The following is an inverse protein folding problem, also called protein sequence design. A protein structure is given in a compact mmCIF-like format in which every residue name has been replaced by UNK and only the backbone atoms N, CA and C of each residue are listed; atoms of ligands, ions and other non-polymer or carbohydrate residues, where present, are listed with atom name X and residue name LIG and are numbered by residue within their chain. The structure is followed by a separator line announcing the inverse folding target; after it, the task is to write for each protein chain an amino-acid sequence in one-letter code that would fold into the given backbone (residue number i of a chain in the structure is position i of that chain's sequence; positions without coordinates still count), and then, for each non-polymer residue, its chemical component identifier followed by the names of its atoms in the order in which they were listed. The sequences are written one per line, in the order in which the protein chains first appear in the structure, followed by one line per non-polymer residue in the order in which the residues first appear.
data_IF_270274760215
#
_entry.id   IF_270274760215
#
_cell.length_a   1.000
_cell.length_b   1.000
_cell.length_c   1.000
_cell.angle_alpha   90.00
_cell.angle_beta   90.00
_cell.angle_gamma   90.00
#
_symmetry.space_group_name_H-M   'P 1'
#
loop_
_entity.id
_entity.type
_entity.pdbx_description
1 polymer ?
#
# COMPACT_ATOMS: atom_id res chain seq x y z
N UNK A 1 5.87 11.63 -14.69
CA UNK A 1 5.43 10.36 -13.86
C UNK A 1 5.88 9.46 -14.73
N UNK A 2 5.27 8.00 -14.46
CA UNK A 2 5.58 6.82 -14.53
C UNK A 2 4.33 6.31 -15.86
N UNK A 3 4.72 5.89 -16.70
CA UNK A 3 3.90 6.04 -17.95
C UNK A 3 2.75 4.94 -17.25
N UNK A 4 1.82 4.75 -17.83
CA UNK A 4 0.08 4.77 -17.11
C UNK A 4 0.41 2.86 -17.74
N UNK A 5 0.90 2.32 -18.83
CA UNK A 5 0.80 1.24 -19.21
C UNK A 5 2.11 0.06 -18.40
N UNK A 6 3.06 1.15 -18.47
CA UNK A 6 4.20 0.22 -17.47
C UNK A 6 3.93 -0.32 -15.94
N UNK A 7 2.87 1.02 -15.95
CA UNK A 7 2.21 0.87 -14.19
C UNK A 7 1.41 -0.48 -13.99
N UNK A 8 0.39 -0.38 -15.14
CA UNK A 8 -0.26 -1.90 -15.12
C UNK A 8 -0.15 -3.08 -15.68
N UNK A 9 1.21 -3.11 -16.08
CA UNK A 9 2.36 -4.31 -16.29
C UNK A 9 2.85 -4.81 -14.69
N UNK A 10 3.27 -3.84 -14.11
CA UNK A 10 3.76 -4.15 -12.46
C UNK A 10 2.85 -4.81 -11.67
N UNK A 11 1.45 -4.28 -11.75
CA UNK A 11 0.36 -4.55 -10.87
C UNK A 11 -0.15 -5.63 -11.48
N UNK A 12 -0.45 -5.83 -12.77
CA UNK A 12 -0.85 -7.06 -12.75
C UNK A 12 0.19 -8.30 -12.26
N UNK A 13 1.39 -8.17 -12.81
CA UNK A 13 2.59 -9.13 -12.28
C UNK A 13 2.79 -9.29 -11.31
N UNK A 14 2.29 -8.02 -10.04
CA UNK A 14 2.90 -8.41 -8.64
C UNK A 14 1.35 -9.01 -8.18
N UNK A 15 0.04 -8.84 -8.73
CA UNK A 15 -1.14 -9.49 -8.44
C UNK A 15 -1.21 -11.26 -8.65
N UNK A 16 -0.52 -11.14 -10.14
CA UNK A 16 -0.34 -12.47 -10.58
C UNK A 16 0.45 -13.59 -9.29
N UNK A 17 1.36 -13.03 -8.97
CA UNK A 17 2.69 -13.46 -7.86
C UNK A 17 1.80 -13.78 -6.27
N UNK A 18 0.90 -12.82 -6.47
CA UNK A 18 0.51 -12.87 -4.74
C UNK A 18 -1.09 -14.23 -5.01
N UNK A 19 -1.51 -14.58 -5.81
CA UNK A 19 -2.18 -15.70 -6.01
C UNK A 19 -1.36 -17.11 -6.14
N UNK A 20 -0.08 -17.09 -5.72
CA UNK A 20 0.96 -17.76 -5.80
C UNK A 20 1.15 -19.02 -4.39
N UNK A 21 1.13 -20.02 -3.70
CA UNK A 21 1.35 -20.39 -2.53
C UNK A 21 2.32 -20.15 -1.47
N UNK A 22 3.67 -19.94 -2.32
CA UNK A 22 4.92 -19.36 -2.14
C UNK A 22 5.00 -17.86 -1.81
N UNK A 23 4.07 -16.70 -2.60
CA UNK A 23 3.34 -15.32 -1.52
C UNK A 23 2.99 -15.68 -0.29
N UNK A 24 2.15 -16.12 0.22
CA UNK A 24 1.60 -16.57 1.09
C UNK A 24 2.49 -17.11 2.21
N UNK A 25 3.33 -18.27 2.02
CA UNK A 25 4.06 -19.17 2.95
C UNK A 25 4.93 -17.96 3.01
N UNK A 26 5.41 -17.39 2.27
CA UNK A 26 6.77 -15.93 2.57
C UNK A 26 6.06 -15.02 2.88
N UNK A 27 4.81 -14.64 3.38
CA UNK A 27 4.29 -13.87 4.08
C UNK A 27 4.09 -14.23 5.48
N UNK A 28 3.64 -15.75 5.63
CA UNK A 28 4.00 -16.04 6.81
C UNK A 28 5.03 -16.47 7.72
N UNK A 29 6.01 -16.19 7.38
CA UNK A 29 7.31 -15.94 7.88
C UNK A 29 7.67 -14.82 8.74
N UNK A 30 6.85 -14.39 8.57
CA UNK A 30 7.24 -12.55 9.24
C UNK A 30 5.95 -12.12 9.83
N UNK A 31 4.86 -13.01 10.25
CA UNK A 31 3.70 -12.79 10.60
C UNK A 31 2.64 -11.70 10.09
N UNK A 32 2.73 -12.41 8.78
CA UNK A 32 2.14 -10.85 7.72
C UNK A 32 0.52 -11.83 6.85
N UNK A 33 -0.28 -11.20 6.24
CA UNK A 33 -1.11 -12.03 5.61
C UNK A 33 -1.20 -11.06 4.33
N UNK A 34 -1.61 -11.57 3.34
CA UNK A 34 -1.68 -10.87 2.18
C UNK A 34 -3.14 -9.88 1.90
N UNK A 35 -2.77 -8.56 1.76
CA UNK A 35 -3.75 -7.80 1.64
C UNK A 35 -3.27 -6.73 0.26
N UNK A 36 -4.18 -7.49 -0.65
CA UNK A 36 -4.63 -6.86 -2.46
C UNK A 36 -5.31 -5.81 -1.83
N UNK A 37 -4.19 -4.78 -2.62
CA UNK A 37 -4.91 -3.17 -3.42
C UNK A 37 -4.57 -3.30 -4.80
N UNK A 38 -6.25 -2.90 -5.37
CA UNK A 38 -5.79 -2.37 -6.98
C UNK A 38 -5.53 -1.07 -6.65
N UNK A 39 -4.58 -0.53 -7.84
CA UNK A 39 -3.94 0.70 -7.69
C UNK A 39 -4.79 1.37 -7.65
N UNK A 40 -6.31 1.57 -8.02
CA UNK A 40 -7.53 2.34 -7.54
C UNK A 40 -7.27 2.59 -5.95
N UNK A 41 -7.80 1.61 -5.73
CA UNK A 41 -8.04 0.98 -4.13
C UNK A 41 -6.91 1.56 -3.52
N UNK A 42 -5.38 1.32 -4.01
CA UNK A 42 -3.83 1.88 -2.83
C UNK A 42 -4.15 3.52 -2.88
N UNK A 43 -4.72 3.65 -4.05
CA UNK A 43 -4.50 5.44 -4.65
C UNK A 43 -5.84 6.17 -2.96
N UNK A 44 -6.94 5.66 -3.21
CA UNK A 44 -7.73 5.64 -2.02
C UNK A 44 -7.18 5.52 -0.52
N UNK A 45 -6.47 4.44 -0.30
CA UNK A 45 -5.69 3.89 0.85
C UNK A 45 -5.20 5.31 1.30
N UNK A 46 -4.21 5.69 0.57
CA UNK A 46 -3.14 6.22 0.80
C UNK A 46 -3.71 7.48 0.90
N UNK A 47 -4.85 8.42 0.15
CA UNK A 47 -4.92 9.41 0.40
C UNK A 47 -5.81 9.65 1.79
N UNK A 48 -6.86 8.61 2.10
CA UNK A 48 -7.42 8.57 3.45
C UNK A 48 -6.96 8.26 4.86
N UNK A 49 -5.33 7.65 4.74
CA UNK A 49 -4.07 7.23 5.59
C UNK A 49 -4.11 8.58 5.70
N UNK A 50 -3.13 10.01 4.80
CA UNK A 50 -2.42 10.87 4.86
C UNK A 50 -3.71 11.44 5.26
N UNK A 51 -4.68 11.77 5.71
CA UNK A 51 -6.15 12.64 6.09
C UNK A 51 -6.18 12.66 7.18
N UNK A 52 -6.48 11.35 7.77
CA UNK A 52 -6.17 10.54 9.07
C UNK A 52 -5.04 11.29 10.08
N UNK A 53 -4.09 10.50 9.62
CA UNK A 53 -3.28 10.85 10.61
C UNK A 53 -2.20 12.28 10.51
N UNK A 54 -2.51 13.26 9.31
CA UNK A 54 -2.64 14.33 9.62
C UNK A 54 -2.97 15.02 10.86
N UNK A 55 -4.32 14.74 10.96
CA UNK A 55 -5.28 15.25 11.87
C UNK A 55 -4.49 14.41 13.54
N UNK A 56 -3.60 13.60 13.19
CA UNK A 56 -3.22 12.92 14.68
C UNK A 56 -2.32 13.86 15.36
N UNK A 57 -1.33 13.97 13.91
CA UNK A 57 -0.04 14.80 14.42
C UNK A 57 -0.25 16.31 14.84
N UNK A 58 -1.48 16.77 13.68
CA UNK A 58 -1.70 18.04 14.49
C UNK A 58 -2.23 18.13 15.63
N UNK A 59 -3.26 17.27 16.16
CA UNK A 59 -3.49 17.00 17.30
C UNK A 59 -2.38 17.01 19.03
N UNK A 60 -1.35 16.02 18.35
CA UNK A 60 -0.25 15.71 19.08
C UNK A 60 0.84 16.78 19.28
N UNK A 61 0.32 17.96 18.59
CA UNK A 61 1.67 19.18 18.19
C UNK A 61 2.99 18.66 17.74
N UNK A 62 2.76 17.68 16.82
CA UNK A 62 3.97 17.27 16.20
C UNK A 62 4.47 17.50 14.09
N UNK A 63 2.89 18.50 14.19
CA UNK A 63 3.17 19.04 12.57
C UNK A 63 4.33 19.63 12.48
N UNK A 64 4.68 20.32 13.68
CA UNK A 64 6.17 21.08 13.00
C UNK A 64 7.47 20.46 13.63
N UNK A 65 8.63 20.23 12.93
CA UNK A 65 9.69 19.83 13.05
C UNK A 65 9.99 20.72 14.01
N UNK A 66 11.31 20.66 14.78
CA UNK A 66 11.75 21.69 15.85
C UNK A 66 12.32 22.47 15.31
#
# INVERSE_FOLDING_TARGET
GTPPEVVKKLHDAFKQAMEEPSYVAALGKYDMLPDYKSSAQYTQFARDTVAREKVIIEKLGLAKGQ
#
